data_IF_314427018184
#
_entry.id   IF_314427018184
#
_cell.length_a   1.000
_cell.length_b   1.000
_cell.length_c   1.000
_cell.angle_alpha   90.00
_cell.angle_beta   90.00
_cell.angle_gamma   90.00
#
_symmetry.space_group_name_H-M   'P 1'
#
loop_
_entity.id
_entity.type
_entity.pdbx_description
1 polymer ?
#
# COMPACT_ATOMS: atom_id res chain seq x y z
N UNK A 1 8.30 14.55 12.92
CA UNK A 1 6.51 14.09 13.30
C UNK A 1 5.87 12.87 13.27
N UNK A 2 5.92 13.29 14.46
CA UNK A 2 5.01 11.91 15.32
C UNK A 2 3.96 11.14 14.12
N UNK A 3 3.45 10.17 13.62
CA UNK A 3 2.64 9.80 12.53
C UNK A 3 1.26 9.98 13.38
N UNK A 4 0.62 10.25 12.84
CA UNK A 4 -0.91 11.08 12.75
C UNK A 4 -1.65 9.65 13.15
N UNK A 5 -2.51 9.27 14.13
CA UNK A 5 -3.48 7.95 14.49
C UNK A 5 -3.71 7.45 13.17
N UNK A 6 -4.11 6.47 12.78
CA UNK A 6 -4.52 6.02 11.38
C UNK A 6 -6.15 6.09 11.93
N UNK A 7 -6.97 6.68 10.80
CA UNK A 7 -8.45 6.51 11.24
C UNK A 7 -8.39 5.22 11.21
N UNK A 8 -9.96 4.51 11.74
CA UNK A 8 -10.16 2.38 11.27
C UNK A 8 -10.31 2.56 9.73
N UNK A 9 -10.95 3.39 9.00
CA UNK A 9 -11.14 2.94 7.63
C UNK A 9 -9.09 2.78 6.94
N UNK A 10 -8.59 3.61 7.44
CA UNK A 10 -6.92 3.91 6.98
C UNK A 10 -6.32 2.55 7.49
N UNK A 11 -6.76 2.23 8.37
CA UNK A 11 -5.93 0.66 9.05
C UNK A 11 -6.27 -0.31 8.44
N UNK A 12 -7.96 -0.18 7.83
CA UNK A 12 -8.08 -1.66 6.93
C UNK A 12 -7.66 -1.35 5.61
N UNK A 13 -7.58 -0.26 5.27
CA UNK A 13 -6.94 0.21 3.92
C UNK A 13 -5.24 -0.52 3.92
N UNK A 14 -4.68 -0.39 4.92
CA UNK A 14 -3.05 -0.38 4.62
C UNK A 14 -2.50 -2.02 4.93
N UNK A 15 -4.02 -2.51 5.60
CA UNK A 15 -3.77 -4.10 5.95
C UNK A 15 -4.03 -4.49 4.62
N UNK A 16 -5.03 -4.21 3.35
CA UNK A 16 -5.15 -4.81 2.36
C UNK A 16 -3.92 -4.64 1.55
N UNK A 17 -3.55 -3.60 1.36
CA UNK A 17 -1.75 -3.38 0.69
C UNK A 17 -0.60 -4.42 1.05
N UNK A 18 -0.88 -4.46 2.08
CA UNK A 18 0.07 -5.75 3.11
C UNK A 18 -0.56 -6.79 2.22
N UNK A 19 -1.66 -7.24 2.60
CA UNK A 19 -2.20 -8.57 1.77
C UNK A 19 -2.14 -8.85 -0.20
N UNK A 20 -2.25 -7.74 -0.33
CA UNK A 20 -2.30 -7.34 -1.96
C UNK A 20 -0.55 -8.14 -2.58
N UNK A 21 0.36 -7.02 -1.42
CA UNK A 21 1.60 -7.06 -1.93
C UNK A 21 2.32 -8.23 -1.74
N UNK A 22 2.24 -9.21 -0.30
CA UNK A 22 2.32 -10.46 0.01
C UNK A 22 2.18 -11.76 -1.13
N UNK A 23 0.98 -11.85 -1.61
CA UNK A 23 0.09 -12.73 -2.32
C UNK A 23 0.09 -12.53 -3.49
N UNK A 24 0.14 -10.95 -4.36
CA UNK A 24 0.08 -10.83 -5.68
C UNK A 24 0.84 -10.32 -6.14
N UNK A 25 1.85 -9.45 -5.28
CA UNK A 25 3.21 -9.33 -5.09
C UNK A 25 3.50 -7.50 -6.31
N UNK A 26 2.21 -7.00 -6.92
CA UNK A 26 1.87 -6.19 -7.65
C UNK A 26 0.61 -4.88 -6.71
N UNK A 27 0.81 -3.75 -6.42
CA UNK A 27 -0.05 -2.88 -5.91
C UNK A 27 -0.16 -1.71 -7.07
N UNK A 28 -1.78 -1.52 -7.01
CA UNK A 28 -1.76 -0.61 -8.12
C UNK A 28 -3.03 0.09 -7.16
N UNK A 29 -3.53 1.32 -7.81
CA UNK A 29 -4.50 2.28 -6.97
C UNK A 29 -6.04 1.40 -6.66
N UNK A 30 -6.06 0.40 -8.39
CA UNK A 30 -7.17 -0.27 -8.27
C UNK A 30 -7.99 -0.92 -6.74
N UNK A 31 -6.88 -1.79 -6.50
CA UNK A 31 -7.06 -2.81 -5.26
C UNK A 31 -7.83 -1.85 -3.97
N UNK A 32 -7.72 -0.28 -3.89
CA UNK A 32 -8.36 0.06 -2.77
C UNK A 32 -9.31 0.57 -3.51
N UNK A 33 -9.26 1.17 -4.74
CA UNK A 33 -10.80 1.48 -5.51
C UNK A 33 -11.82 0.18 -5.15
N UNK A 34 -11.47 -0.81 -6.04
CA UNK A 34 -12.28 -1.80 -5.76
C UNK A 34 -12.83 -2.18 -4.24
N UNK A 35 -12.07 -2.39 -3.55
CA UNK A 35 -12.26 -3.02 -2.00
C UNK A 35 -13.28 -2.05 -1.27
N UNK A 36 -12.66 -0.42 -1.35
CA UNK A 36 -13.32 0.61 -0.47
C UNK A 36 -13.94 1.64 -1.05
N UNK A 37 -14.52 1.27 -2.69
CA UNK A 37 -15.40 1.92 -3.22
C UNK A 37 -14.46 3.57 -3.14
N UNK A 38 -13.64 3.62 -3.09
CA UNK A 38 -12.69 4.89 -3.20
C UNK A 38 -12.65 5.80 -4.47
N UNK A 39 -12.25 7.06 -4.53
CA UNK A 39 -11.43 7.37 -5.58
C UNK A 39 -10.24 7.48 -5.69
N UNK A 40 -9.90 7.52 -7.11
CA UNK A 40 -8.80 7.15 -7.72
C UNK A 40 -7.33 8.19 -6.83
N UNK A 41 -8.09 9.26 -6.60
CA UNK A 41 -7.08 10.24 -6.06
C UNK A 41 -6.83 10.11 -4.71
N UNK A 42 -7.83 9.56 -4.06
CA UNK A 42 -7.77 9.21 -2.51
C UNK A 42 -6.68 8.14 -2.14
N UNK A 43 -7.13 6.75 -2.89
CA UNK A 43 -6.51 6.00 -3.48
C UNK A 43 -4.36 5.49 -3.51
N UNK A 44 -4.44 7.11 -4.60
CA UNK A 44 -3.34 7.24 -4.46
C UNK A 44 -2.44 7.84 -3.27
N UNK A 45 -3.20 8.84 -2.64
CA UNK A 45 -2.71 9.13 -1.13
C UNK A 45 -2.45 8.40 -0.36
N UNK A 46 -3.65 7.40 0.07
CA UNK A 46 -3.65 6.00 0.85
C UNK A 46 -2.27 4.80 0.41
N UNK A 47 -1.75 5.03 -0.78
CA UNK A 47 -0.66 4.57 -1.70
C UNK A 47 1.04 5.18 -0.73
N UNK A 48 0.98 6.74 -1.32
CA UNK A 48 1.78 6.72 -1.01
C UNK A 48 2.22 7.51 0.68
N UNK A 49 1.13 7.04 1.22
CA UNK A 49 1.19 7.55 2.46
C UNK A 49 1.83 5.95 3.60
N UNK A 50 1.34 4.94 3.18
CA UNK A 50 1.84 3.95 3.30
C UNK A 50 3.21 3.46 2.95
N UNK A 51 3.73 3.85 1.79
CA UNK A 51 5.11 4.13 1.34
C UNK A 51 5.84 4.91 2.17
N UNK A 52 5.68 5.89 2.44
CA UNK A 52 6.53 6.76 3.13
C UNK A 52 6.86 6.55 4.61
N UNK A 53 5.60 6.03 4.76
CA UNK A 53 5.60 5.75 6.29
C UNK A 53 5.94 4.94 7.05
N UNK A 54 5.61 3.35 6.12
CA UNK A 54 5.18 2.06 7.07
C UNK A 54 6.23 1.30 5.74
N UNK A 55 6.56 1.34 4.80
CA UNK A 55 7.11 0.49 3.61
C UNK A 55 8.63 1.52 3.17
N UNK A 56 9.04 2.48 3.44
CA UNK A 56 10.21 3.24 3.37
C UNK A 56 11.15 2.55 2.62
N UNK A 57 11.60 1.20 2.57
CA UNK A 57 12.51 0.39 1.94
C UNK A 57 12.29 -0.77 1.88
N UNK A 58 10.86 -1.08 1.58
CA UNK A 58 10.12 -1.66 0.68
C UNK A 58 10.05 -2.52 -0.52
N UNK A 59 9.46 -1.17 -1.32
CA UNK A 59 8.75 -1.00 -2.56
C UNK A 59 9.04 -0.14 -3.74
N UNK A 60 9.45 -0.83 -4.97
CA UNK A 60 9.74 -0.03 -6.30
C UNK A 60 8.56 0.23 -6.65
N UNK A 61 8.43 0.99 -7.66
CA UNK A 61 7.65 0.92 -8.81
C UNK A 61 8.24 0.55 -10.26
N UNK A 62 7.61 -0.54 -10.28
CA UNK A 62 8.18 -0.93 -11.44
C UNK A 62 7.32 -0.76 -13.04
N UNK A 63 8.03 -0.18 -13.98
CA UNK A 63 7.00 0.65 -15.01
C UNK A 63 6.82 -0.35 -16.06
N UNK A 64 7.08 -1.55 -16.27
CA UNK A 64 6.80 -2.52 -16.77
C UNK A 64 5.73 -2.95 -16.32
N UNK A 65 5.73 -3.47 -15.23
CA UNK A 65 4.21 -3.53 -14.40
C UNK A 65 2.86 -3.16 -14.07
N UNK A 66 4.15 -1.38 -14.36
CA UNK A 66 2.58 -0.60 -14.03
C UNK A 66 2.01 -0.56 -12.57
N UNK A 67 2.83 -0.71 -11.75
CA UNK A 67 2.44 -1.21 -10.33
C UNK A 67 3.82 -1.11 -8.88
N UNK A 68 3.26 -1.50 -7.93
CA UNK A 68 4.40 -1.30 -7.11
C UNK A 68 4.69 -2.49 -6.71
N UNK A 69 5.91 -3.05 -6.50
CA UNK A 69 6.61 -4.49 -6.46
C UNK A 69 7.22 -4.66 -5.03
N UNK A 70 7.15 -5.67 -4.51
CA UNK A 70 8.00 -5.90 -3.33
C UNK A 70 9.40 -5.95 -3.42
N UNK A 71 10.74 -5.38 -3.15
CA UNK A 71 12.40 -5.71 -3.31
C UNK A 71 12.49 -7.09 -2.10
N UNK A 72 12.10 -7.13 -1.05
CA UNK A 72 11.92 -8.17 -0.32
C UNK A 72 10.42 -8.55 0.03
N UNK A 73 10.00 -9.85 0.93
CA UNK A 73 8.89 -10.26 1.47
C UNK A 73 8.64 -9.65 2.58
N UNK A 74 7.20 -8.69 2.93
CA UNK A 74 7.25 -8.21 4.15
C UNK A 74 7.46 -9.35 5.36
N UNK A 75 7.39 -10.63 5.32
CA UNK A 75 7.82 -11.18 6.78
C UNK A 75 8.75 -10.92 7.59
N UNK A 76 9.43 -9.88 7.64
CA UNK A 76 10.59 -9.37 8.77
C UNK A 76 10.11 -8.39 9.77
N UNK A 77 8.80 -8.42 10.13
CA UNK A 77 8.46 -7.63 11.13
C UNK A 77 7.29 -8.32 11.93
N UNK A 78 7.17 -9.47 12.09
CA UNK A 78 7.03 -10.22 13.32
C UNK A 78 7.20 -10.15 14.75
#
# INVERSE_FOLDING_TARGET
MAPKELTWDQTLRFRLLEIVLQWEGRLTTNHLMTAFNIGRQQASRDINHYLTHYAPDGLVYDKSLKGYKTHRPLCAAL
#
